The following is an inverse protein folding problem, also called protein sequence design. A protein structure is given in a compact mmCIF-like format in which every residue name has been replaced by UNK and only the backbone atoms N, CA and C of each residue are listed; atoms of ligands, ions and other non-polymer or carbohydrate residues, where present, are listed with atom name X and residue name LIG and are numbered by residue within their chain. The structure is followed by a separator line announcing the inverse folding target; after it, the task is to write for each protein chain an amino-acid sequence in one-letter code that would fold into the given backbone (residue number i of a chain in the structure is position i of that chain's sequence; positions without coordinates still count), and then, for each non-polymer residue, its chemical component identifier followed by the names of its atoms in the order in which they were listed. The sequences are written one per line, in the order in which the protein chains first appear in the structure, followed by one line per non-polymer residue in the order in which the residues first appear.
data_IF_672760322484
#
_entry.id   IF_672760322484
#
_cell.length_a   1.000
_cell.length_b   1.000
_cell.length_c   1.000
_cell.angle_alpha   90.00
_cell.angle_beta   90.00
_cell.angle_gamma   90.00
#
_symmetry.space_group_name_H-M   'P 1'
#
loop_
_entity.id
_entity.type
_entity.pdbx_description
1 polymer ?
#
# COMPACT_ATOMS: atom_id res chain seq x y z
N UNK A 1 11.99 -6.58 -23.30
CA UNK A 1 11.78 -7.96 -23.80
C UNK A 1 13.03 -8.51 -23.33
N UNK A 2 12.31 -9.46 -22.32
CA UNK A 2 13.02 -10.48 -21.51
C UNK A 2 12.29 -11.35 -20.08
N UNK A 3 11.55 -12.68 -20.54
CA UNK A 3 10.40 -13.41 -19.93
C UNK A 3 11.01 -13.70 -18.43
N UNK A 4 10.16 -14.66 -18.00
CA UNK A 4 10.37 -15.52 -17.00
C UNK A 4 10.36 -15.45 -15.69
N UNK A 5 9.38 -15.18 -14.75
CA UNK A 5 8.62 -15.52 -13.42
C UNK A 5 7.23 -16.22 -12.90
N UNK A 6 7.37 -17.31 -14.08
CA UNK A 6 6.32 -18.30 -13.51
C UNK A 6 6.84 -18.95 -12.39
N UNK A 7 5.96 -18.69 -11.16
CA UNK A 7 6.40 -19.01 -9.90
C UNK A 7 4.88 -20.01 -9.90
N UNK A 8 5.36 -21.32 -9.64
CA UNK A 8 4.25 -22.62 -9.64
C UNK A 8 3.43 -22.18 -8.46
N UNK A 9 2.36 -22.51 -8.58
CA UNK A 9 1.22 -22.30 -7.79
C UNK A 9 0.55 -20.93 -8.60
N UNK A 10 -0.56 -21.24 -9.74
CA UNK A 10 -1.29 -20.40 -10.48
C UNK A 10 -2.31 -19.25 -9.79
N UNK A 11 -1.15 -17.90 -9.67
CA UNK A 11 -1.62 -16.75 -8.69
C UNK A 11 -0.89 -15.96 -10.16
N UNK A 12 -1.85 -14.66 -9.79
CA UNK A 12 -1.62 -13.33 -11.19
C UNK A 12 -0.84 -12.60 -10.35
N UNK A 13 0.17 -11.68 -10.24
CA UNK A 13 0.74 -10.83 -9.84
C UNK A 13 0.75 -9.19 -10.20
N UNK A 14 -0.39 -8.70 -9.39
CA UNK A 14 -0.58 -7.32 -9.78
C UNK A 14 0.24 -6.46 -8.93
N UNK A 15 1.29 -5.31 -9.86
CA UNK A 15 1.90 -4.29 -9.13
C UNK A 15 1.13 -3.20 -8.80
N UNK A 16 2.14 -2.76 -7.54
CA UNK A 16 1.35 -1.60 -7.38
C UNK A 16 1.36 -0.99 -8.10
N UNK A 17 0.33 0.21 -7.94
CA UNK A 17 -0.25 1.58 -8.53
C UNK A 17 0.82 2.85 -9.00
N UNK A 18 1.66 3.34 -10.04
CA UNK A 18 2.24 3.98 -10.36
C UNK A 18 2.27 4.99 -9.36
N UNK A 19 2.96 5.10 -8.55
CA UNK A 19 3.36 6.79 -7.72
C UNK A 19 2.47 7.68 -8.52
N UNK A 20 1.99 8.37 -7.47
CA UNK A 20 1.40 9.26 -7.53
C UNK A 20 2.12 11.04 -7.63
N UNK A 21 2.49 11.89 -8.50
CA UNK A 21 3.32 13.18 -8.67
C UNK A 21 3.80 13.77 -7.51
N UNK A 22 2.72 13.80 -6.17
CA UNK A 22 2.55 14.51 -5.40
C UNK A 22 3.56 13.24 -4.45
N UNK A 23 3.79 12.53 -4.37
CA UNK A 23 4.66 11.76 -3.62
C UNK A 23 6.07 11.45 -3.89
N UNK A 24 6.37 12.14 -5.29
CA UNK A 24 7.73 12.42 -5.75
C UNK A 24 8.25 13.71 -5.47
N UNK A 25 7.18 14.56 -5.92
CA UNK A 25 7.33 15.67 -5.32
C UNK A 25 7.59 16.14 -3.75
N UNK A 26 6.95 15.31 -2.81
CA UNK A 26 7.68 15.49 -1.53
C UNK A 26 8.74 14.91 -1.14
N UNK A 27 9.11 13.90 -1.75
CA UNK A 27 10.56 13.08 -2.07
C UNK A 27 11.19 13.98 -1.79
N UNK A 28 11.50 14.95 -3.51
CA UNK A 28 11.89 16.41 -3.55
C UNK A 28 12.13 17.20 -2.30
N UNK A 29 10.99 17.44 -1.81
CA UNK A 29 10.94 18.69 -0.75
C UNK A 29 11.52 18.20 0.51
N UNK A 30 11.48 16.91 0.94
CA UNK A 30 11.87 16.32 1.94
C UNK A 30 13.64 16.99 1.80
N UNK A 31 14.79 16.09 0.58
CA UNK A 31 15.47 16.23 0.32
C UNK A 31 16.11 17.78 0.35
N UNK A 32 14.99 18.67 -0.04
CA UNK A 32 15.87 19.68 -0.38
C UNK A 32 15.79 20.75 1.13
N UNK A 33 14.66 20.48 1.65
CA UNK A 33 14.80 20.85 3.18
C UNK A 33 15.86 20.21 3.94
N UNK A 34 16.33 18.99 3.50
CA UNK A 34 17.41 18.10 4.76
C UNK A 34 18.91 18.99 4.09
N UNK A 35 18.70 19.18 2.85
CA UNK A 35 20.09 19.80 2.12
C UNK A 35 20.18 21.17 2.33
N UNK A 36 19.53 21.99 2.59
CA UNK A 36 19.06 22.81 3.19
C UNK A 36 19.51 22.91 4.67
N UNK A 37 18.82 22.31 5.48
CA UNK A 37 19.17 22.27 6.61
C UNK A 37 20.98 21.66 6.97
N UNK A 38 21.47 20.71 6.32
CA UNK A 38 22.58 20.45 6.28
C UNK A 38 23.62 21.67 5.91
N UNK A 39 23.39 22.35 4.68
CA UNK A 39 23.75 23.55 4.34
C UNK A 39 24.22 24.57 5.32
N UNK A 40 22.68 24.73 6.11
CA UNK A 40 22.57 25.80 7.03
C UNK A 40 23.62 25.61 8.22
N UNK A 41 23.59 23.85 8.50
CA UNK A 41 24.64 23.87 9.46
C UNK A 41 26.09 23.89 9.36
N UNK A 42 26.22 23.91 7.83
CA UNK A 42 27.49 23.87 7.48
C UNK A 42 27.79 25.37 7.43
N UNK A 43 27.00 26.44 6.94
CA UNK A 43 27.37 27.81 7.26
C UNK A 43 27.91 28.19 8.55
N UNK A 44 26.87 27.55 9.40
CA UNK A 44 27.03 27.91 10.51
C UNK A 44 28.36 27.72 11.51
N UNK A 45 28.61 26.22 10.99
CA UNK A 45 29.94 25.83 11.62
C UNK A 45 30.72 26.43 10.80
N UNK A 46 30.96 27.48 9.87
CA UNK A 46 32.56 28.42 9.71
C UNK A 46 32.58 29.33 10.43
N UNK A 47 30.98 29.65 11.45
CA UNK A 47 30.80 30.72 12.54
C UNK A 47 31.09 30.36 13.88
N UNK A 48 31.00 29.11 14.02
CA UNK A 48 31.07 28.22 15.38
C UNK A 48 31.06 26.43 15.23
N UNK A 49 31.92 26.53 16.20
CA UNK A 49 33.21 25.10 15.57
C UNK A 49 31.52 24.31 16.02
N UNK A 50 30.88 24.44 17.33
CA UNK A 50 30.21 23.87 17.62
C UNK A 50 28.93 23.00 17.01
N UNK A 51 28.63 24.18 16.07
CA UNK A 51 27.36 23.52 14.74
C UNK A 51 27.51 22.36 13.99
N UNK A 52 28.73 22.13 13.88
CA UNK A 52 29.50 20.31 13.20
C UNK A 52 28.45 19.36 13.87
N UNK A 53 28.08 19.74 15.06
CA UNK A 53 26.72 18.41 15.91
C UNK A 53 25.96 18.04 14.94
N UNK A 54 24.97 19.11 14.47
CA UNK A 54 23.76 19.31 13.43
C UNK A 54 24.07 18.61 12.03
N UNK A 55 25.24 18.77 11.64
CA UNK A 55 25.45 17.89 10.09
C UNK A 55 24.79 16.07 10.38
N UNK A 56 25.55 15.63 11.45
CA UNK A 56 25.26 14.40 11.76
C UNK A 56 23.64 13.99 11.68
N UNK A 57 23.19 14.82 13.31
CA UNK A 57 22.12 15.20 13.55
C UNK A 57 21.00 15.00 12.45
N UNK A 58 21.09 15.80 11.85
CA UNK A 58 20.19 16.11 10.01
C UNK A 58 20.32 14.69 8.88
N UNK A 59 21.36 14.06 9.39
CA UNK A 59 22.00 12.94 8.08
C UNK A 59 20.83 12.14 8.86
N UNK A 60 21.12 11.76 10.51
CA UNK A 60 20.46 10.53 11.29
C UNK A 60 19.14 10.65 11.30
N UNK A 61 18.20 11.90 11.33
CA UNK A 61 16.72 11.88 10.57
C UNK A 61 16.68 11.52 10.00
N UNK A 62 17.18 12.10 8.68
CA UNK A 62 16.32 11.99 6.85
C UNK A 62 16.67 10.48 7.08
N UNK A 63 18.23 9.79 7.68
CA UNK A 63 18.24 7.70 7.22
C UNK A 63 17.05 7.25 8.23
N UNK A 64 16.67 7.63 9.17
CA UNK A 64 15.27 7.17 9.77
C UNK A 64 14.34 7.00 9.10
N UNK A 65 13.82 8.75 8.42
CA UNK A 65 12.39 8.74 7.64
C UNK A 65 12.48 8.16 6.09
N UNK A 66 14.00 7.65 5.69
CA UNK A 66 13.81 6.81 4.63
C UNK A 66 14.02 5.57 4.53
N UNK A 67 14.14 5.09 5.87
CA UNK A 67 14.34 3.48 6.52
C UNK A 67 12.95 3.43 6.47
N UNK A 68 11.98 4.21 7.54
CA UNK A 68 11.00 4.08 7.84
C UNK A 68 10.14 3.67 6.49
N UNK A 69 10.24 4.53 5.79
CA UNK A 69 9.63 4.64 4.01
C UNK A 69 9.56 3.09 2.98
N UNK A 70 11.11 2.83 3.08
CA UNK A 70 11.27 1.57 2.03
C UNK A 70 10.78 0.14 3.18
N UNK A 71 10.56 0.41 4.49
CA UNK A 71 9.83 -0.75 5.20
C UNK A 71 8.47 -0.67 5.40
N UNK A 72 7.92 0.60 5.34
CA UNK A 72 6.70 0.79 4.98
C UNK A 72 5.72 0.42 3.39
N UNK A 73 6.65 0.53 2.50
CA UNK A 73 5.93 0.45 1.20
C UNK A 73 5.61 -0.72 0.55
N UNK A 74 4.53 -1.22 0.32
CA UNK A 74 3.73 -2.46 -0.34
C UNK A 74 4.60 -2.50 -1.65
N UNK A 75 5.00 -3.43 -1.87
CA UNK A 75 5.41 -3.74 -3.41
C UNK A 75 5.01 -4.48 -4.46
N UNK A 76 3.51 -4.83 -4.08
CA UNK A 76 2.48 -5.25 -5.05
C UNK A 76 1.69 -6.25 -4.37
N UNK A 77 0.39 -6.92 -4.86
CA UNK A 77 -0.62 -7.75 -4.73
C UNK A 77 0.17 -8.90 -5.58
N UNK A 78 -0.40 -10.23 -4.84
CA UNK A 78 -0.57 -11.78 -5.53
C UNK A 78 -1.46 -11.74 -5.06
N UNK A 79 -2.83 -12.51 -5.95
CA UNK A 79 -3.84 -12.68 -5.80
C UNK A 79 -3.25 -14.89 -6.55
N UNK A 80 -3.57 -15.66 -5.68
CA UNK A 80 -3.26 -16.97 -5.42
C UNK A 80 -4.93 -17.46 -5.46
N UNK A 81 -5.15 -18.97 -5.80
CA UNK A 81 -6.34 -19.90 -5.60
C UNK A 81 -7.20 -19.65 -4.73
N UNK A 82 -6.47 -19.61 -3.28
CA UNK A 82 -6.60 -19.49 -2.05
C UNK A 82 -6.55 -18.13 -1.01
N UNK A 83 -5.27 -17.21 -1.98
CA UNK A 83 -5.20 -16.44 -0.64
C UNK A 83 -4.94 -15.20 -1.60
N UNK A 84 -4.80 -14.10 -1.27
CA UNK A 84 -4.12 -12.87 -1.25
C UNK A 84 -3.11 -12.68 -0.42
N UNK A 85 -2.34 -12.42 -1.41
CA UNK A 85 -0.81 -11.89 -0.65
C UNK A 85 -0.71 -10.25 -0.81
N UNK A 86 -0.16 -9.40 0.31
CA UNK A 86 0.40 -8.09 0.33
C UNK A 86 1.65 -8.23 0.55
N UNK A 87 2.76 -8.08 -0.50
CA UNK A 87 3.70 -8.27 -0.73
C UNK A 87 4.43 -6.72 -0.18
N UNK A 88 5.54 -6.70 1.02
CA UNK A 88 6.17 -5.73 1.51
C UNK A 88 7.66 -6.15 1.37
N UNK A 89 8.54 -5.33 1.08
CA UNK A 89 9.99 -5.78 1.08
C UNK A 89 10.73 -6.08 2.02
N UNK A 90 10.32 -5.81 3.37
CA UNK A 90 10.58 -6.93 4.60
C UNK A 90 9.42 -7.89 4.97
N UNK A 91 8.33 -7.67 4.96
CA UNK A 91 6.86 -8.34 4.61
C UNK A 91 6.25 -9.27 4.38
N UNK A 92 5.31 -10.00 4.35
CA UNK A 92 4.38 -10.44 3.21
C UNK A 92 3.39 -10.96 4.34
N UNK A 93 1.96 -9.98 3.75
CA UNK A 93 1.09 -10.19 4.60
C UNK A 93 0.12 -11.28 3.83
N UNK A 94 -0.30 -12.72 4.52
CA UNK A 94 -1.59 -13.21 3.56
C UNK A 94 -2.52 -13.11 4.11
N UNK A 95 -4.04 -12.77 3.20
CA UNK A 95 -4.97 -12.90 3.84
C UNK A 95 -6.15 -14.41 2.86
N UNK A 96 -6.24 -14.88 3.59
CA UNK A 96 -6.91 -16.49 3.21
C UNK A 96 -8.22 -16.02 2.39
N UNK A 97 -8.61 -16.38 1.08
CA UNK A 97 -9.98 -16.21 0.24
C UNK A 97 -11.18 -16.46 1.21
N UNK A 98 -11.10 -17.49 1.68
CA UNK A 98 -12.29 -18.57 2.13
C UNK A 98 -12.37 -17.52 3.64
N UNK A 99 -12.07 -16.00 4.08
CA UNK A 99 -12.39 -15.40 4.52
C UNK A 99 -12.86 -14.25 4.27
N UNK A 100 -12.61 -13.74 2.95
CA UNK A 100 -13.32 -13.02 1.64
C UNK A 100 -14.71 -13.04 1.72
N UNK A 101 -15.52 -11.91 2.12
CA UNK A 101 -17.09 -11.82 1.85
C UNK A 101 -17.48 -11.17 0.56
N UNK A 102 -16.52 -10.30 0.33
CA UNK A 102 -16.82 -9.39 -0.65
C UNK A 102 -15.44 -8.54 -1.40
N UNK A 103 -15.58 -8.14 -2.53
CA UNK A 103 -14.39 -7.49 -3.02
C UNK A 103 -15.41 -6.20 -3.73
N UNK A 104 -14.79 -5.21 -4.25
CA UNK A 104 -15.59 -4.25 -5.22
C UNK A 104 -15.08 -2.94 -4.90
N UNK A 105 -15.29 -1.70 -5.75
CA UNK A 105 -14.25 -0.62 -5.76
C UNK A 105 -15.08 0.21 -4.76
N UNK A 106 -14.63 0.92 -4.42
CA UNK A 106 -15.13 2.20 -3.14
C UNK A 106 -14.05 3.41 -3.91
N UNK A 107 -14.90 4.31 -3.84
CA UNK A 107 -14.54 5.92 -4.02
C UNK A 107 -14.49 6.49 -2.67
N UNK A 108 -13.37 7.50 -3.06
CA UNK A 108 -13.21 8.79 -1.75
C UNK A 108 -14.77 9.07 -1.48
N UNK A 109 -15.73 9.41 -2.14
CA UNK A 109 -16.65 9.95 -1.57
C UNK A 109 -17.74 8.92 -0.84
N UNK A 110 -17.46 7.95 -1.36
CA UNK A 110 -18.30 6.46 -0.55
C UNK A 110 -17.30 5.83 0.75
N UNK A 111 -16.00 6.31 0.76
CA UNK A 111 -15.24 6.47 2.17
C UNK A 111 -15.32 7.67 3.50
N UNK A 112 -16.29 8.78 2.19
CA UNK A 112 -16.29 9.72 3.28
C UNK A 112 -14.77 10.29 4.12
N UNK A 113 -14.86 10.98 5.10
CA UNK A 113 -14.18 11.34 6.26
C UNK A 113 -13.58 9.91 6.59
N UNK A 114 -12.35 10.05 6.04
CA UNK A 114 -10.96 9.02 6.47
C UNK A 114 -9.87 9.76 7.73
N UNK A 115 -10.22 9.24 8.61
CA UNK A 115 -9.45 9.90 9.92
C UNK A 115 -7.94 8.39 9.98
N UNK A 116 -6.55 8.72 10.26
CA UNK A 116 -5.73 7.51 10.32
C UNK A 116 -5.60 7.57 12.18
N UNK A 117 -5.82 5.83 12.35
CA UNK A 117 -5.56 6.00 13.51
C UNK A 117 -4.21 5.17 14.10
N UNK A 118 -3.71 4.30 13.70
CA UNK A 118 -2.37 4.19 13.43
C UNK A 118 -1.30 4.02 12.41
N UNK A 119 -0.40 3.84 12.33
CA UNK A 119 1.00 3.34 11.28
C UNK A 119 2.12 4.63 10.97
N UNK A 120 2.61 4.02 9.88
CA UNK A 120 3.28 5.08 9.61
C UNK A 120 3.45 5.66 7.79
N UNK A 121 2.70 7.16 7.88
CA UNK A 121 2.30 7.21 6.81
C UNK A 121 1.19 8.50 6.95
N UNK A 122 2.28 9.61 6.59
CA UNK A 122 1.90 10.45 6.18
C UNK A 122 2.01 11.72 5.27
N UNK A 123 3.05 10.90 4.69
CA UNK A 123 4.04 11.50 3.41
C UNK A 123 4.02 10.40 2.09
N UNK A 124 3.73 9.82 2.45
CA UNK A 124 3.70 8.67 1.15
C UNK A 124 2.33 7.93 0.44
N UNK A 125 1.34 7.61 1.30
CA UNK A 125 0.24 7.09 1.09
C UNK A 125 -0.81 6.84 2.27
N UNK A 126 -2.34 5.65 2.27
CA UNK A 126 -2.91 5.66 3.22
C UNK A 126 -2.57 4.41 3.74
N UNK A 127 -1.34 3.72 4.50
CA UNK A 127 -0.67 2.72 4.67
C UNK A 127 -0.85 2.50 6.54
N UNK A 128 -1.66 1.47 6.43
CA UNK A 128 -1.90 1.23 8.14
C UNK A 128 -3.54 1.37 8.55
N UNK A 129 -3.95 1.48 9.96
CA UNK A 129 -5.04 1.32 10.58
C UNK A 129 -5.84 2.29 9.79
N UNK A 130 -6.84 2.71 9.49
CA UNK A 130 -7.54 4.48 9.01
C UNK A 130 -8.97 3.74 9.80
N UNK A 131 -9.49 5.12 9.89
CA UNK A 131 -11.11 4.78 10.21
C UNK A 131 -11.26 5.87 9.23
N UNK A 132 -12.73 5.55 9.09
CA UNK A 132 -13.82 6.45 8.27
C UNK A 132 -14.75 6.70 8.80
N UNK A 133 -16.03 7.48 8.53
CA UNK A 133 -17.32 7.80 9.23
C UNK A 133 -17.98 6.96 8.32
N UNK A 134 -17.93 6.18 7.21
CA UNK A 134 -18.68 5.76 6.80
C UNK A 134 -18.46 4.18 6.68
N UNK A 135 -16.98 3.67 6.70
CA UNK A 135 -16.94 2.30 6.59
C UNK A 135 -16.14 1.78 8.13
N UNK A 136 -16.07 2.44 8.96
CA UNK A 136 -15.20 2.58 10.47
C UNK A 136 -13.93 2.17 10.11
N UNK A 137 -13.80 1.37 10.79
CA UNK A 137 -12.21 0.89 11.42
C UNK A 137 -11.76 0.07 10.18
N UNK A 138 -10.28 0.37 9.44
CA UNK A 138 -10.15 -0.46 8.58
C UNK A 138 -8.44 -0.78 8.07
N UNK A 139 -7.86 -1.44 7.48
CA UNK A 139 -6.48 -1.75 7.02
C UNK A 139 -6.46 -0.94 5.69
N UNK A 140 -5.96 0.10 5.35
CA UNK A 140 -5.54 0.30 4.75
C UNK A 140 -4.17 0.24 3.73
N UNK A 141 -3.73 -0.24 2.58
CA UNK A 141 -3.08 0.19 1.80
C UNK A 141 -2.67 0.62 0.55
N UNK A 142 -3.35 1.71 0.39
CA UNK A 142 -3.88 2.84 -0.57
C UNK A 142 -2.59 4.09 -1.31
N UNK A 143 -1.96 3.45 -2.24
CA UNK A 143 -1.03 4.67 -2.99
C UNK A 143 -1.55 5.33 -3.90
N UNK A 144 -3.01 4.95 -4.36
CA UNK A 144 -3.96 5.63 -5.20
C UNK A 144 -4.89 5.85 -4.56
N UNK A 145 -5.64 7.10 -4.33
CA UNK A 145 -7.41 7.37 -3.86
C UNK A 145 -8.38 7.37 -5.13
N UNK A 146 -7.65 7.07 -5.92
CA UNK A 146 -8.61 7.14 -7.59
C UNK A 146 -9.06 5.17 -7.89
N UNK A 147 -8.02 4.49 -7.14
CA UNK A 147 -7.80 3.39 -8.14
C UNK A 147 -8.07 2.18 -6.95
N UNK A 148 -9.10 2.27 -5.96
CA UNK A 148 -9.44 1.76 -4.50
C UNK A 148 -10.54 0.57 -4.53
N UNK A 149 -10.04 -0.70 -4.21
CA UNK A 149 -10.91 -2.14 -4.27
C UNK A 149 -10.52 -2.16 -2.47
N UNK A 150 -12.26 -2.25 -2.15
CA UNK A 150 -12.37 -2.79 -0.54
C UNK A 150 -12.37 -4.22 -0.67
N UNK A 151 -11.75 -5.35 0.13
CA UNK A 151 -11.75 -6.25 0.58
C UNK A 151 -12.63 -6.53 2.11
N UNK A 152 -14.03 -6.67 2.26
CA UNK A 152 -14.95 -7.56 2.94
C UNK A 152 -13.98 -8.44 3.32
N UNK A 153 -13.70 -8.47 4.91
CA UNK A 153 -13.21 -9.93 5.67
C UNK A 153 -14.24 -10.19 6.74
N UNK A 154 -14.49 -11.60 6.40
CA UNK A 154 -15.44 -12.05 8.04
C UNK A 154 -15.01 -12.15 8.96
N UNK A 155 -13.94 -12.44 9.19
CA UNK A 155 -12.82 -12.71 10.40
C UNK A 155 -11.58 -11.51 10.43
N UNK A 156 -12.31 -10.00 10.14
CA UNK A 156 -11.27 -9.00 10.59
C UNK A 156 -12.14 -7.86 10.19
N UNK A 157 -11.31 -6.57 10.02
CA UNK A 157 -11.73 -5.02 9.42
C UNK A 157 -11.29 -5.44 7.97
N UNK A 158 -12.43 -4.57 7.42
CA UNK A 158 -12.17 -4.20 6.27
C UNK A 158 -10.25 -3.90 5.52
N UNK A 159 -10.43 -4.19 4.57
CA UNK A 159 -8.99 -4.38 4.10
C UNK A 159 -9.18 -3.23 2.51
N UNK A 160 -8.65 -2.29 2.57
CA UNK A 160 -8.80 -1.06 1.35
C UNK A 160 -7.39 -1.47 0.81
N UNK A 161 -6.90 -1.68 -0.63
CA UNK A 161 -5.67 -1.17 -1.27
C UNK A 161 -6.27 -0.92 -2.74
N UNK A 162 -5.17 -0.49 -3.39
CA UNK A 162 -5.23 0.32 -4.58
C UNK A 162 -3.69 -0.51 -5.49
N UNK A 163 -4.53 -1.56 -6.31
CA UNK A 163 -3.70 -2.08 -7.43
C UNK A 163 -3.67 -0.96 -8.73
N UNK A 164 -2.67 -1.65 -9.35
CA UNK A 164 -2.62 -0.77 -10.93
C UNK A 164 -3.44 -1.13 -11.82
N UNK A 165 -4.84 -2.01 -11.49
CA UNK A 165 -5.49 -2.48 -12.68
C UNK A 165 -6.79 -2.90 -11.21
N UNK A 166 -7.75 -2.11 -10.64
CA UNK A 166 -8.85 -2.55 -9.56
C UNK A 166 -10.07 -3.05 -10.82
N UNK A 167 -10.01 -3.05 -11.87
CA UNK A 167 -11.19 -3.96 -12.73
C UNK A 167 -10.37 -5.50 -12.94
N UNK A 168 -8.99 -5.13 -13.47
CA UNK A 168 -9.13 -6.96 -13.49
C UNK A 168 -8.93 -7.54 -12.06
N UNK A 169 -8.42 -7.03 -11.46
CA UNK A 169 -8.45 -7.26 -9.58
C UNK A 169 -9.51 -7.63 -9.12
N UNK A 170 -10.64 -6.72 -8.99
CA UNK A 170 -12.08 -7.51 -8.68
C UNK A 170 -12.42 -8.83 -9.38
N UNK A 171 -12.32 -8.26 -10.85
CA UNK A 171 -13.05 -9.38 -11.18
C UNK A 171 -12.33 -10.71 -11.31
N UNK A 172 -11.40 -10.68 -10.86
CA UNK A 172 -9.99 -12.38 -10.25
C UNK A 172 -10.84 -12.98 -8.93
N UNK A 173 -10.86 -11.65 -8.33
CA UNK A 173 -11.36 -11.41 -6.73
C UNK A 173 -13.14 -12.35 -6.77
N UNK A 174 -13.89 -11.39 -7.38
CA UNK A 174 -14.96 -12.28 -7.70
C UNK A 174 -15.28 -13.46 -8.52
N UNK A 175 -14.16 -13.92 -9.68
CA UNK A 175 -14.57 -15.64 -10.27
C UNK A 175 -14.10 -16.18 -9.12
N UNK A 176 -13.17 -15.94 -7.80
CA UNK A 176 -12.81 -17.00 -7.35
C UNK A 176 -13.36 -17.46 -5.94
N UNK A 177 -14.40 -16.14 -5.53
CA UNK A 177 -15.67 -15.71 -4.68
C UNK A 177 -16.68 -16.94 -5.09
N UNK A 178 -17.19 -16.52 -5.98
CA UNK A 178 -18.11 -17.96 -6.76
C UNK A 178 -17.61 -18.43 -6.78
N UNK A 179 -18.59 -19.81 -5.95
CA UNK A 179 -18.51 -21.04 -6.12
C UNK A 179 -18.43 -21.64 -7.55
N UNK A 180 -17.55 -22.53 -8.35
CA UNK A 180 -17.56 -23.26 -9.22
C UNK A 180 -19.01 -23.89 -9.77
N UNK A 181 -19.88 -23.31 -10.99
CA UNK A 181 -20.92 -23.86 -11.00
C UNK A 181 -20.95 -25.80 -11.22
N UNK A 182 -21.30 -26.07 -10.01
CA UNK A 182 -21.29 -27.51 -9.89
C UNK A 182 -21.52 -28.38 -11.50
N UNK A 183 -20.53 -28.83 -11.60
CA UNK A 183 -20.67 -29.63 -13.19
C UNK A 183 -21.57 -30.97 -12.87
N UNK A 184 -22.69 -30.84 -12.86
CA UNK A 184 -23.95 -31.65 -12.54
C UNK A 184 -25.17 -31.99 -12.96
N UNK A 185 -25.53 -30.32 -13.16
CA UNK A 185 -27.32 -30.23 -14.10
C UNK A 185 -27.13 -30.04 -15.48
N UNK A 186 -26.42 -31.16 -16.10
CA UNK A 186 -26.97 -31.44 -17.64
C UNK A 186 -27.95 -32.72 -17.45
N UNK A 187 -29.15 -32.36 -16.81
CA UNK A 187 -30.37 -33.07 -17.12
C UNK A 187 -30.37 -33.94 -18.70
N UNK A 188 -30.68 -34.65 -19.19
CA UNK A 188 -30.58 -35.54 -19.99
C UNK A 188 -31.68 -35.24 -20.44
N UNK A 189 -32.57 -35.08 -21.21
CA UNK A 189 -33.39 -34.62 -22.31
C UNK A 189 -32.95 -35.59 -23.96
#
# INVERSE_FOLDING_TARGET
MSDSGSTAGGGRWYPLAPMDRMFQVMTWLLLVLMAVLAGGFAIAAALEPEAWVGIPVTLSIALVVAGVWYYARPSGFEVTSDRLYIRFPLRTREVPLSGVVQAGRITKDEMGLALRLWGAGGLWGGFGLMWSRNVGKFDAYVSNLHRMVRVDRRDGRPLVISPADPDAFVAELQSRLEPEPTPGEREPL
#
